data_IF_790871980170
#
_entry.id   IF_790871980170
#
_cell.length_a   1.000
_cell.length_b   1.000
_cell.length_c   1.000
_cell.angle_alpha   90.00
_cell.angle_beta   90.00
_cell.angle_gamma   90.00
#
_symmetry.space_group_name_H-M   'P 1'
#
loop_
_entity.id
_entity.type
_entity.pdbx_description
1 polymer ?
#
# COMPACT_ATOMS: atom_id res chain seq x y z
N UNK A 1 -20.16 28.88 -8.17
CA UNK A 1 -19.57 27.85 -7.84
C UNK A 1 -18.78 27.75 -6.27
N UNK A 2 -19.06 26.80 -6.04
CA UNK A 2 -18.98 25.84 -4.90
C UNK A 2 -17.62 25.74 -4.79
N UNK A 3 -16.37 26.37 -3.83
CA UNK A 3 -14.95 26.19 -4.23
C UNK A 3 -14.92 24.65 -4.25
N UNK A 4 -13.65 24.67 -4.94
CA UNK A 4 -13.55 22.71 -4.80
C UNK A 4 -12.84 22.56 -3.39
N UNK A 5 -13.53 21.02 -2.76
CA UNK A 5 -12.61 20.91 -1.46
C UNK A 5 -11.91 20.46 -1.42
N UNK A 6 -10.80 20.94 -0.24
CA UNK A 6 -9.25 20.73 0.04
C UNK A 6 -9.16 18.92 0.13
N UNK A 7 -7.82 18.74 -0.55
CA UNK A 7 -7.11 17.59 -0.44
C UNK A 7 -5.69 17.56 0.14
N UNK A 8 -5.07 16.66 1.00
CA UNK A 8 -6.24 15.92 1.38
C UNK A 8 -6.68 16.36 2.64
N UNK A 9 -7.73 15.42 2.99
CA UNK A 9 -8.59 15.59 3.87
C UNK A 9 -8.49 14.50 5.36
N UNK A 10 -8.87 15.52 6.92
CA UNK A 10 -8.35 14.98 7.85
C UNK A 10 -9.31 13.34 8.38
N UNK A 11 -8.73 12.55 8.84
CA UNK A 11 -9.65 11.20 9.29
C UNK A 11 -10.04 11.46 10.57
N UNK A 12 -10.73 11.17 10.92
CA UNK A 12 -11.33 10.84 12.59
C UNK A 12 -11.19 9.45 13.08
N UNK A 13 -11.99 8.79 12.40
CA UNK A 13 -11.81 7.24 11.92
C UNK A 13 -10.50 6.48 11.68
N UNK A 14 -10.15 5.70 11.78
CA UNK A 14 -8.94 4.45 11.46
C UNK A 14 -9.21 3.76 9.64
N UNK A 15 -10.53 3.61 10.28
CA UNK A 15 -11.15 2.70 8.75
C UNK A 15 -12.22 3.31 8.35
N UNK A 16 -12.87 4.69 8.77
CA UNK A 16 -14.01 5.26 7.74
C UNK A 16 -12.89 6.00 6.68
N UNK A 17 -14.39 6.49 5.38
CA UNK A 17 -13.07 7.67 5.12
C UNK A 17 -13.32 9.17 5.41
N UNK A 18 -12.61 9.83 5.33
CA UNK A 18 -13.06 10.99 5.85
C UNK A 18 -14.46 11.73 6.05
N UNK A 19 -15.11 12.37 7.15
CA UNK A 19 -16.36 12.97 7.31
C UNK A 19 -16.47 13.78 5.56
N UNK A 20 -15.46 14.61 5.73
CA UNK A 20 -15.48 15.71 4.29
C UNK A 20 -15.61 15.07 2.99
N UNK A 21 -15.40 13.64 2.73
CA UNK A 21 -15.72 12.98 1.73
C UNK A 21 -17.13 12.99 1.27
N UNK A 22 -17.94 12.67 2.15
CA UNK A 22 -19.34 12.53 1.73
C UNK A 22 -19.57 14.43 0.65
N UNK A 23 -18.94 14.66 1.17
CA UNK A 23 -19.42 16.24 0.38
C UNK A 23 -18.59 16.36 -0.88
N UNK A 24 -17.68 15.37 -0.96
CA UNK A 24 -16.88 14.92 -2.36
C UNK A 24 -18.04 13.83 -3.32
N UNK A 25 -18.59 13.07 -2.64
CA UNK A 25 -19.16 12.01 -3.36
C UNK A 25 -20.25 13.04 -3.75
N UNK A 26 -21.00 13.92 -3.11
CA UNK A 26 -22.35 14.46 -3.93
C UNK A 26 -21.59 15.51 -4.93
N UNK A 27 -21.14 15.97 -5.49
CA UNK A 27 -20.16 16.31 -6.26
C UNK A 27 -20.18 15.37 -7.69
N UNK A 28 -20.28 14.32 -7.54
CA UNK A 28 -20.12 13.14 -8.50
C UNK A 28 -18.86 12.46 -8.30
N UNK A 29 -18.61 11.54 -9.90
CA UNK A 29 -17.59 10.69 -10.02
C UNK A 29 -16.42 11.21 -10.16
N UNK A 30 -16.55 12.53 -10.85
CA UNK A 30 -15.14 13.38 -11.41
C UNK A 30 -15.20 14.89 -11.03
N UNK A 31 -14.62 15.52 -10.15
CA UNK A 31 -14.42 16.36 -9.44
C UNK A 31 -13.41 17.01 -9.30
N UNK A 32 -12.78 18.30 -9.08
CA UNK A 32 -11.94 19.39 -8.70
C UNK A 32 -11.98 19.04 -7.37
N UNK A 33 -10.40 19.72 -6.74
CA UNK A 33 -10.08 19.57 -5.31
C UNK A 33 -8.86 20.32 -5.72
N UNK A 34 -8.45 21.01 -4.48
CA UNK A 34 -7.49 22.14 -4.02
C UNK A 34 -6.74 21.10 -3.40
N UNK A 35 -4.85 20.91 -3.52
CA UNK A 35 -4.36 20.62 -2.91
C UNK A 35 -3.48 21.67 -2.15
N UNK A 36 -2.91 21.31 -0.98
CA UNK A 36 -1.85 21.70 -0.16
C UNK A 36 -1.66 23.22 -0.59
N UNK A 37 -0.99 23.06 -1.45
CA UNK A 37 -0.03 24.28 -2.25
C UNK A 37 -1.18 25.09 -3.20
N UNK A 38 -2.63 24.75 -2.63
CA UNK A 38 -3.04 26.04 -3.58
C UNK A 38 -3.68 25.65 -5.32
N UNK A 39 -2.62 24.53 -5.93
CA UNK A 39 -3.26 24.02 -6.96
C UNK A 39 -4.42 22.92 -7.06
N UNK A 40 -4.86 23.14 -7.95
CA UNK A 40 -6.24 22.43 -8.36
C UNK A 40 -5.63 20.73 -9.25
N UNK A 41 -6.22 19.79 -8.80
CA UNK A 41 -6.06 18.78 -9.64
C UNK A 41 -7.78 18.02 -9.81
N UNK A 42 -7.64 17.26 -10.77
CA UNK A 42 -9.07 16.02 -11.20
C UNK A 42 -8.86 14.93 -9.77
N UNK A 43 -9.92 14.61 -9.50
CA UNK A 43 -9.99 13.48 -8.26
C UNK A 43 -11.11 12.62 -9.15
N UNK A 44 -11.00 11.46 -9.61
CA UNK A 44 -11.60 10.58 -9.51
C UNK A 44 -12.08 9.60 -8.49
N UNK A 45 -13.56 9.51 -8.40
CA UNK A 45 -13.79 9.03 -7.19
C UNK A 45 -14.98 7.51 -7.74
N UNK A 46 -15.20 7.88 -8.78
CA UNK A 46 -16.58 6.94 -9.38
C UNK A 46 -15.42 5.54 -9.52
N UNK A 47 -16.21 4.21 -9.57
CA UNK A 47 -15.49 3.07 -9.56
C UNK A 47 -14.63 2.50 -11.16
N UNK A 48 -15.75 2.79 -11.82
CA UNK A 48 -15.85 2.55 -13.05
C UNK A 48 -15.07 3.70 -13.74
N UNK A 49 -15.22 4.87 -13.63
CA UNK A 49 -14.61 6.15 -13.91
C UNK A 49 -12.93 6.07 -13.41
N UNK A 50 -12.79 5.38 -12.54
CA UNK A 50 -11.01 4.88 -11.63
C UNK A 50 -10.90 4.07 -13.03
N UNK A 51 -11.42 2.61 -12.95
CA UNK A 51 -11.08 1.76 -13.49
C UNK A 51 -10.28 2.56 -15.57
N UNK A 52 -11.40 2.95 -15.81
CA UNK A 52 -11.28 3.71 -17.36
C UNK A 52 -10.09 4.70 -17.03
N UNK A 53 -10.03 5.27 -16.53
CA UNK A 53 -8.91 6.44 -16.06
C UNK A 53 -7.47 5.89 -16.41
N UNK A 54 -7.48 4.73 -15.37
CA UNK A 54 -6.22 4.26 -15.14
C UNK A 54 -5.89 3.51 -16.14
N UNK A 55 -6.72 3.19 -17.03
CA UNK A 55 -5.80 2.70 -18.70
C UNK A 55 -5.92 3.27 -19.82
N UNK A 56 -6.15 4.49 -19.40
CA UNK A 56 -6.16 5.48 -20.54
C UNK A 56 -4.68 5.75 -20.71
N UNK A 57 -4.92 6.19 -22.58
CA UNK A 57 -2.72 6.14 -22.79
C UNK A 57 -2.47 7.14 -22.64
N UNK A 58 -2.96 8.52 -22.39
CA UNK A 58 -2.84 9.78 -22.21
C UNK A 58 -2.65 10.10 -20.90
N UNK A 59 -2.78 8.81 -19.47
CA UNK A 59 -2.18 8.97 -18.37
C UNK A 59 -0.97 8.79 -18.19
N UNK A 60 -0.15 10.02 -17.11
CA UNK A 60 1.36 9.65 -17.05
C UNK A 60 1.27 9.42 -15.63
N UNK A 61 2.28 8.18 -15.53
CA UNK A 61 2.88 8.35 -13.99
C UNK A 61 4.30 9.00 -13.93
N UNK A 62 4.97 10.09 -15.00
CA UNK A 62 6.16 10.71 -14.62
C UNK A 62 5.89 11.77 -13.60
N UNK A 63 6.46 11.88 -12.32
CA UNK A 63 6.76 12.68 -11.31
C UNK A 63 7.17 13.38 -11.30
N UNK A 64 8.18 13.96 -12.26
CA UNK A 64 8.83 14.77 -13.12
C UNK A 64 8.18 15.74 -13.88
N UNK A 65 7.20 15.73 -14.34
CA UNK A 65 6.28 16.45 -14.88
C UNK A 65 5.90 17.89 -14.44
N UNK A 66 6.30 19.05 -14.41
CA UNK A 66 6.05 20.28 -13.47
C UNK A 66 4.42 20.19 -13.05
N UNK A 67 3.91 20.02 -13.48
CA UNK A 67 2.47 19.90 -13.64
C UNK A 67 1.55 19.10 -12.65
N UNK A 68 2.84 17.71 -12.33
CA UNK A 68 2.25 16.68 -11.45
C UNK A 68 1.82 17.16 -9.98
N UNK A 69 0.27 16.68 -9.81
CA UNK A 69 0.42 16.91 -8.09
C UNK A 69 0.87 15.97 -7.40
N UNK A 70 1.30 17.22 -6.50
CA UNK A 70 1.77 16.63 -5.30
C UNK A 70 1.01 16.98 -4.01
N UNK A 71 0.99 15.81 -3.90
CA UNK A 71 -0.37 15.72 -2.69
C UNK A 71 0.38 16.33 -1.07
N UNK A 72 1.32 15.93 -0.42
CA UNK A 72 2.02 16.44 0.38
C UNK A 72 3.23 17.00 0.48
N UNK A 73 4.24 18.09 1.71
CA UNK A 73 5.71 18.45 0.96
C UNK A 73 6.23 17.98 0.65
N UNK A 74 6.50 16.25 1.82
CA UNK A 74 7.01 15.44 1.49
C UNK A 74 7.89 14.46 0.56
N UNK A 75 6.60 14.51 -0.41
CA UNK A 75 7.04 14.04 -1.64
C UNK A 75 7.22 15.61 -2.69
N UNK A 76 7.70 16.49 -2.26
CA UNK A 76 8.44 17.20 -2.79
C UNK A 76 9.95 16.80 -3.66
N UNK A 77 10.18 16.08 -2.70
CA UNK A 77 11.96 15.62 -2.79
C UNK A 77 12.42 14.64 -4.16
N UNK A 78 13.21 14.58 -4.54
CA UNK A 78 13.69 14.38 -6.00
C UNK A 78 13.70 12.70 -5.80
N UNK A 79 14.33 12.35 -5.02
CA UNK A 79 13.76 10.39 -4.51
C UNK A 79 12.67 10.30 -4.70
N UNK A 80 11.52 10.88 -4.31
CA UNK A 80 9.75 10.71 -4.03
C UNK A 80 9.27 10.82 -5.97
N UNK A 81 9.79 11.37 -6.51
CA UNK A 81 9.50 11.95 -7.83
C UNK A 81 10.21 11.12 -9.16
N UNK A 82 11.61 10.24 -8.78
CA UNK A 82 12.33 9.23 -9.42
C UNK A 82 12.19 7.84 -9.55
N UNK A 83 10.85 7.70 -8.34
CA UNK A 83 11.15 5.68 -7.81
C UNK A 83 10.57 5.41 -9.37
N UNK A 84 11.42 4.03 -9.17
CA UNK A 84 11.27 2.93 -10.41
C UNK A 84 9.72 2.36 -10.69
N UNK A 85 9.18 2.15 -11.71
CA UNK A 85 7.68 1.36 -11.92
C UNK A 85 7.04 2.56 -11.80
N UNK A 86 6.72 2.82 -10.26
CA UNK A 86 5.82 3.89 -10.29
C UNK A 86 5.39 5.20 -10.06
N UNK A 87 6.63 5.49 -11.24
CA UNK A 87 6.99 7.04 -11.47
C UNK A 87 7.31 7.20 -13.22
N UNK A 88 7.14 5.77 -13.67
CA UNK A 88 7.42 5.23 -15.06
C UNK A 88 6.51 5.27 -16.34
N UNK A 89 6.18 5.48 -16.96
CA UNK A 89 5.53 4.76 -18.52
C UNK A 89 6.26 4.25 -19.28
N UNK A 90 5.49 3.49 -19.88
CA UNK A 90 5.94 2.97 -21.28
C UNK A 90 6.58 3.29 -22.36
N UNK A 91 7.47 2.47 -23.09
CA UNK A 91 7.94 1.20 -22.94
C UNK A 91 8.68 0.95 -21.97
N UNK A 92 9.22 1.86 -21.09
CA UNK A 92 10.59 1.69 -19.83
C UNK A 92 9.72 0.86 -18.64
N UNK A 93 8.48 1.21 -17.93
CA UNK A 93 7.98 0.78 -17.01
C UNK A 93 7.73 -1.18 -17.72
N UNK A 94 6.61 -1.15 -18.59
CA UNK A 94 6.90 -2.41 -19.41
C UNK A 94 8.11 -3.32 -18.96
N UNK A 95 8.96 -2.73 -19.74
CA UNK A 95 10.64 -3.73 -19.23
C UNK A 95 10.62 -4.21 -17.66
N UNK A 96 10.72 -3.24 -17.14
CA UNK A 96 11.04 -3.95 -15.76
C UNK A 96 9.60 -4.35 -15.15
N UNK A 97 8.52 -4.20 -15.53
CA UNK A 97 7.39 -5.19 -15.51
C UNK A 97 7.87 -6.36 -15.21
N UNK A 98 7.97 -6.57 -16.75
CA UNK A 98 8.04 -7.89 -17.62
C UNK A 98 9.71 -8.55 -16.45
N UNK A 99 10.31 -7.95 -16.26
CA UNK A 99 11.84 -8.51 -15.30
C UNK A 99 10.79 -9.04 -14.13
N UNK A 100 10.55 -8.46 -13.07
CA UNK A 100 9.42 -8.55 -11.72
C UNK A 100 8.16 -8.98 -12.00
N UNK A 101 7.51 -8.92 -12.90
CA UNK A 101 6.12 -9.73 -12.85
C UNK A 101 6.55 -11.56 -12.41
N UNK A 102 7.46 -12.03 -12.84
CA UNK A 102 7.44 -13.68 -12.47
C UNK A 102 7.39 -14.16 -11.02
N UNK A 103 8.71 -13.52 -10.28
CA UNK A 103 8.90 -13.35 -9.07
C UNK A 103 7.54 -12.75 -7.59
N UNK A 104 6.86 -12.17 -8.39
CA UNK A 104 5.56 -11.41 -7.82
C UNK A 104 3.95 -12.14 -8.03
N UNK A 105 4.25 -13.11 -8.76
CA UNK A 105 3.41 -13.79 -9.77
C UNK A 105 2.21 -15.02 -8.59
N UNK A 106 0.79 -15.03 -8.57
CA UNK A 106 0.49 -15.94 -7.43
C UNK A 106 1.21 -17.29 -7.29
N UNK A 107 1.78 -18.08 -8.16
CA UNK A 107 2.94 -19.12 -8.19
C UNK A 107 4.12 -18.85 -7.15
N UNK A 108 4.95 -17.51 -7.49
CA UNK A 108 5.94 -17.71 -6.66
C UNK A 108 5.68 -17.18 -5.22
N UNK A 109 4.35 -16.22 -4.59
CA UNK A 109 4.10 -16.26 -3.85
C UNK A 109 3.57 -17.31 -2.86
N UNK A 110 2.81 -18.38 -3.56
CA UNK A 110 2.23 -20.04 -3.04
C UNK A 110 3.86 -20.37 -2.48
N UNK A 111 5.11 -20.26 -3.36
CA UNK A 111 6.38 -21.10 -2.64
C UNK A 111 6.66 -20.48 -1.43
N UNK A 112 6.08 -19.46 -1.03
CA UNK A 112 6.82 -18.44 0.41
C UNK A 112 5.70 -19.34 1.36
N UNK A 113 4.50 -19.50 0.89
CA UNK A 113 3.56 -19.77 2.11
C UNK A 113 4.20 -20.54 3.30
N UNK A 114 5.20 -21.57 3.32
CA UNK A 114 5.77 -21.95 4.55
C UNK A 114 6.48 -21.30 5.25
N UNK A 115 7.77 -20.30 4.64
CA UNK A 115 8.57 -19.96 5.17
C UNK A 115 7.36 -18.83 6.01
N UNK A 116 6.27 -18.09 5.52
CA UNK A 116 5.23 -16.70 6.41
C UNK A 116 4.68 -17.90 7.41
N UNK A 117 4.39 -19.07 7.08
CA UNK A 117 3.65 -19.71 8.50
C UNK A 117 4.74 -19.66 9.54
N UNK A 118 6.19 -20.21 9.05
CA UNK A 118 7.18 -20.67 10.20
C UNK A 118 7.17 -19.63 10.87
N UNK A 119 7.50 -18.31 10.31
CA UNK A 119 7.61 -16.93 10.92
C UNK A 119 6.51 -16.35 11.54
N UNK A 120 5.36 -16.24 11.06
CA UNK A 120 3.87 -16.02 11.55
C UNK A 120 4.03 -16.59 13.03
N UNK A 121 4.17 -18.42 12.81
CA UNK A 121 4.43 -19.00 14.24
C UNK A 121 4.98 -18.45 15.06
N UNK A 122 6.22 -18.09 14.81
CA UNK A 122 7.26 -17.90 16.02
C UNK A 122 7.46 -16.52 16.43
N UNK A 123 6.42 -15.35 15.54
CA UNK A 123 5.67 -14.57 16.07
C UNK A 123 4.62 -13.76 17.30
N UNK A 124 3.50 -15.46 16.79
CA UNK A 124 2.55 -15.66 17.91
C UNK A 124 2.64 -16.30 19.19
N UNK A 125 3.90 -16.82 18.90
CA UNK A 125 4.79 -18.24 19.88
C UNK A 125 5.06 -17.36 20.73
N UNK A 126 5.73 -16.44 20.37
CA UNK A 126 6.30 -15.14 21.38
C UNK A 126 5.41 -14.20 22.51
N UNK A 127 4.19 -13.85 21.43
CA UNK A 127 3.14 -13.17 22.24
C UNK A 127 2.52 -13.88 22.86
N UNK A 128 2.25 -15.15 23.01
CA UNK A 128 1.80 -15.55 24.09
C UNK A 128 2.39 -16.23 24.78
N UNK A 129 3.28 -16.39 25.11
CA UNK A 129 4.70 -16.58 25.99
C UNK A 129 5.02 -15.27 26.76
N UNK A 130 4.50 -13.78 26.71
CA UNK A 130 4.65 -13.02 26.85
C UNK A 130 3.42 -12.80 27.22
N UNK A 131 2.35 -13.15 27.39
CA UNK A 131 1.10 -12.90 27.92
C UNK A 131 0.21 -11.91 27.54
N UNK A 132 -0.45 -11.16 28.18
CA UNK A 132 -1.82 -10.00 27.87
C UNK A 132 -1.18 -9.01 28.56
N UNK A 133 -1.38 -8.00 28.57
CA UNK A 133 -2.09 -7.27 26.81
C UNK A 133 -0.41 -7.16 26.23
N UNK A 134 -0.13 -7.35 25.05
CA UNK A 134 0.09 -7.22 23.80
C UNK A 134 0.37 -6.16 23.12
N UNK A 135 1.22 -5.37 22.11
CA UNK A 135 0.88 -4.67 21.30
C UNK A 135 1.47 -5.19 19.84
N UNK A 136 0.06 -5.51 19.17
CA UNK A 136 0.98 -6.34 17.98
C UNK A 136 1.34 -5.51 16.80
N UNK A 137 1.51 -4.26 16.65
CA UNK A 137 2.47 -3.24 16.22
C UNK A 137 3.70 -3.75 16.10
N UNK A 138 4.67 -3.71 17.22
CA UNK A 138 5.83 -4.06 16.99
C UNK A 138 6.29 -5.75 17.23
N UNK A 139 5.02 -6.34 17.84
CA UNK A 139 5.28 -8.06 18.17
C UNK A 139 5.16 -8.96 16.88
N UNK A 140 4.06 -8.20 15.56
CA UNK A 140 3.72 -9.02 14.37
C UNK A 140 3.55 -8.17 13.11
N UNK A 141 3.09 -6.85 13.60
CA UNK A 141 2.25 -6.29 12.25
C UNK A 141 3.45 -5.25 11.09
N UNK A 142 4.48 -5.03 11.65
CA UNK A 142 5.37 -4.57 11.53
C UNK A 142 6.71 -5.65 10.94
N UNK A 143 7.31 -6.52 11.99
CA UNK A 143 8.36 -7.40 11.75
C UNK A 143 7.58 -8.42 10.41
N UNK A 144 6.60 -8.71 10.14
CA UNK A 144 6.49 -9.85 9.42
C UNK A 144 6.70 -8.88 8.09
N UNK A 145 5.76 -8.10 7.86
CA UNK A 145 6.39 -7.55 6.27
C UNK A 145 7.63 -7.43 5.99
N UNK A 146 8.53 -6.77 7.35
CA UNK A 146 9.34 -6.50 6.90
C UNK A 146 10.72 -7.20 6.95
N UNK A 147 10.09 -8.71 7.35
CA UNK A 147 10.92 -9.84 7.04
C UNK A 147 10.91 -10.20 6.28
N UNK A 148 9.86 -10.56 5.40
CA UNK A 148 9.92 -11.16 4.35
C UNK A 148 10.09 -10.63 3.17
N UNK A 149 9.76 -9.37 3.01
CA UNK A 149 10.78 -8.16 1.70
C UNK A 149 12.08 -8.96 1.86
N UNK A 150 12.58 -8.54 2.96
CA UNK A 150 14.05 -8.69 3.22
C UNK A 150 14.98 -9.85 2.63
N UNK A 151 13.95 -11.18 3.06
CA UNK A 151 14.00 -12.33 2.36
C UNK A 151 13.71 -12.15 0.85
N UNK A 152 12.44 -12.24 0.56
CA UNK A 152 12.22 -12.28 -1.07
C UNK A 152 13.33 -11.20 -1.90
N UNK A 153 13.91 -10.18 -1.59
CA UNK A 153 14.41 -9.32 -2.01
C UNK A 153 16.20 -9.96 -1.73
N UNK A 154 16.45 -10.91 -1.07
CA UNK A 154 18.15 -10.88 -0.23
C UNK A 154 18.90 -10.09 0.08
N UNK A 155 18.09 -9.27 0.86
CA UNK A 155 18.74 -8.29 1.88
C UNK A 155 18.91 -8.57 3.19
N UNK A 156 20.23 -8.64 3.89
CA UNK A 156 20.26 -9.29 5.13
C UNK A 156 19.13 -8.56 6.30
N UNK A 157 18.01 -9.30 6.94
CA UNK A 157 17.50 -9.11 7.92
C UNK A 157 17.69 -8.06 9.27
N UNK A 158 19.53 -8.29 9.46
CA UNK A 158 19.97 -7.61 10.16
C UNK A 158 19.55 -5.96 10.24
N UNK A 159 19.36 -5.70 9.14
CA UNK A 159 19.34 -4.14 9.22
C UNK A 159 17.66 -3.95 9.18
N UNK A 160 17.26 -4.65 9.37
CA UNK A 160 15.84 -4.38 9.71
C UNK A 160 15.54 -2.71 10.25
N UNK A 161 16.08 -2.84 11.52
CA UNK A 161 15.50 -1.42 12.12
C UNK A 161 16.14 -0.40 11.57
N UNK A 162 16.93 -0.48 10.74
CA UNK A 162 17.55 0.69 9.96
C UNK A 162 16.20 1.03 8.58
N UNK A 163 15.93 -0.05 8.15
CA UNK A 163 15.24 0.06 6.87
C UNK A 163 13.61 0.40 7.27
N UNK A 164 12.92 -0.12 8.56
CA UNK A 164 12.17 0.47 9.21
C UNK A 164 11.87 2.16 9.91
N UNK A 165 12.83 2.25 10.39
CA UNK A 165 13.42 4.07 10.43
C UNK A 165 13.29 4.85 9.32
N UNK A 166 14.50 4.43 8.60
CA UNK A 166 14.64 5.03 7.16
C UNK A 166 13.44 5.17 5.97
N UNK A 167 12.54 4.12 6.23
CA UNK A 167 11.42 4.15 5.43
C UNK A 167 9.94 5.01 6.22
N UNK A 168 10.38 4.75 7.32
CA UNK A 168 9.14 5.72 8.42
C UNK A 168 9.69 7.24 8.23
N UNK A 169 10.72 7.79 7.96
CA UNK A 169 11.13 8.95 7.68
C UNK A 169 10.37 9.36 6.54
N UNK A 170 10.69 8.67 5.23
CA UNK A 170 9.94 8.96 4.04
C UNK A 170 8.87 8.95 4.13
N UNK A 171 7.85 8.15 4.64
CA UNK A 171 6.76 8.02 4.41
C UNK A 171 5.85 9.06 5.01
N UNK A 172 6.41 8.97 6.53
CA UNK A 172 5.78 10.03 7.57
C UNK A 172 6.23 11.37 8.20
N UNK A 173 7.25 11.42 7.68
CA UNK A 173 8.27 12.76 8.05
C UNK A 173 8.11 14.23 7.53
N UNK A 174 9.09 15.10 8.06
CA UNK A 174 8.87 16.34 7.39
C UNK A 174 9.11 15.70 5.97
N UNK A 175 9.64 17.34 5.56
CA UNK A 175 10.13 17.34 3.90
C UNK A 175 11.58 16.99 4.05
N UNK A 176 12.48 17.70 5.20
CA UNK A 176 13.86 16.98 5.55
C UNK A 176 13.72 15.62 6.07
N UNK A 177 13.38 15.55 6.57
CA UNK A 177 13.18 13.67 6.96
C UNK A 177 13.09 12.50 5.86
N UNK A 178 12.10 12.93 4.93
CA UNK A 178 11.59 12.29 3.80
C UNK A 178 12.90 12.03 3.03
N UNK A 179 13.68 13.45 2.66
CA UNK A 179 15.48 13.56 1.83
C UNK A 179 16.33 12.82 2.76
N UNK A 180 16.41 12.90 3.96
CA UNK A 180 17.50 12.09 4.72
C UNK A 180 17.04 10.75 4.70
N UNK A 181 15.85 10.60 4.99
CA UNK A 181 15.78 8.80 4.70
C UNK A 181 15.89 8.68 3.81
N UNK A 182 15.27 8.84 2.80
CA UNK A 182 15.24 8.47 1.24
C UNK A 182 16.76 8.42 1.13
N UNK A 183 18.01 9.56 1.37
CA UNK A 183 19.40 9.21 1.07
C UNK A 183 19.78 8.26 1.46
N UNK A 184 19.60 8.44 3.12
CA UNK A 184 20.26 6.64 3.41
C UNK A 184 20.06 5.59 2.82
N UNK A 185 18.16 5.28 2.77
CA UNK A 185 18.02 4.22 2.08
C UNK A 185 18.72 3.68 0.15
N UNK A 186 18.72 5.12 0.10
CA UNK A 186 20.00 4.65 -1.37
C UNK A 186 21.16 4.22 -1.14
N UNK A 187 21.81 5.59 -0.64
CA UNK A 187 23.39 4.96 -0.12
C UNK A 187 23.41 3.43 0.31
N UNK A 188 22.51 2.85 1.68
CA UNK A 188 22.48 1.15 1.64
C UNK A 188 22.41 0.27 0.58
N UNK A 189 21.64 0.39 -0.44
CA UNK A 189 20.75 0.04 -1.30
C UNK A 189 22.63 -0.25 -2.06
N UNK A 190 23.07 1.30 -2.79
CA UNK A 190 24.19 1.45 -3.74
C UNK A 190 24.88 0.34 -3.10
N UNK A 191 25.20 0.15 -1.75
CA UNK A 191 26.40 -0.62 -1.60
C UNK A 191 25.86 -2.07 -1.83
N UNK A 192 25.05 -2.00 -0.92
CA UNK A 192 24.07 -3.57 -0.74
C UNK A 192 24.26 -4.05 -2.05
N UNK A 193 23.87 -3.35 -3.91
CA UNK A 193 23.72 -3.69 -4.99
C UNK A 193 24.95 -3.98 -5.63
N UNK A 194 26.30 -3.10 -5.56
CA UNK A 194 27.24 -3.05 -5.84
C UNK A 194 28.12 -4.41 -4.83
N UNK A 195 27.61 -5.16 -3.65
CA UNK A 195 28.08 -6.42 -3.27
C UNK A 195 27.23 -7.51 -4.04
N UNK A 196 25.93 -7.20 -4.49
CA UNK A 196 25.43 -8.71 -5.24
C UNK A 196 25.75 -8.19 -6.63
N UNK A 197 26.32 -7.40 -7.35
CA UNK A 197 26.65 -7.47 -8.33
C UNK A 197 28.59 -8.25 -8.25
N UNK A 198 29.14 -8.12 -7.84
CA UNK A 198 30.28 -8.64 -7.02
C UNK A 198 29.89 -10.53 -6.41
N UNK A 199 29.34 -10.71 -6.12
CA UNK A 199 28.60 -11.74 -5.77
C UNK A 199 27.41 -12.23 -5.51
N UNK A 200 26.31 -12.26 -6.52
CA UNK A 200 25.11 -12.24 -6.57
C UNK A 200 24.58 -14.00 -5.38
N UNK A 201 23.85 -13.61 -4.68
CA UNK A 201 23.11 -14.38 -3.49
C UNK A 201 21.89 -15.19 -4.14
N UNK A 202 21.64 -15.44 -3.27
CA UNK A 202 20.03 -16.41 -3.88
C UNK A 202 18.86 -14.84 -3.15
N UNK A 203 17.65 -14.65 -3.85
CA UNK A 203 16.87 -13.73 -3.72
C UNK A 203 16.52 -13.08 -5.13
N UNK A 204 15.89 -12.05 -5.21
CA UNK A 204 15.24 -11.49 -6.42
C UNK A 204 16.24 -10.16 -6.84
N UNK A 205 17.53 -9.55 -5.74
CA UNK A 205 18.64 -8.57 -6.50
C UNK A 205 19.45 -10.11 -7.15
N UNK A 206 20.02 -10.75 -6.32
CA UNK A 206 20.77 -11.40 -6.97
C UNK A 206 20.64 -12.20 -8.41
N UNK A 207 19.67 -12.71 -8.53
CA UNK A 207 18.40 -12.99 -10.00
C UNK A 207 18.42 -11.85 -10.83
N UNK A 208 18.06 -10.56 -10.36
CA UNK A 208 18.35 -9.80 -11.60
C UNK A 208 19.51 -8.99 -11.77
N UNK A 209 20.83 -9.41 -10.63
CA UNK A 209 22.09 -9.01 -11.17
C UNK A 209 22.44 -10.32 -12.41
N UNK A 210 22.06 -11.78 -12.34
CA UNK A 210 22.50 -12.73 -13.06
C UNK A 210 21.73 -12.97 -14.46
N UNK A 211 20.73 -12.24 -14.14
CA UNK A 211 19.89 -12.58 -15.73
C UNK A 211 19.49 -11.01 -17.01
N UNK A 212 19.69 -9.76 -16.25
CA UNK A 212 19.62 -8.59 -16.14
C UNK A 212 20.72 -7.86 -16.53
N UNK A 213 22.00 -7.10 -15.16
CA UNK A 213 23.24 -7.00 -15.25
C UNK A 213 23.65 -7.37 -15.80
N UNK A 214 24.28 -8.29 -15.60
CA UNK A 214 25.39 -9.39 -16.28
C UNK A 214 25.08 -9.26 -17.68
N UNK A 215 24.18 -9.32 -18.10
CA UNK A 215 23.47 -9.13 -19.80
C UNK A 215 23.70 -7.69 -20.37
N UNK A 216 23.80 -6.71 -19.46
CA UNK A 216 23.52 -5.36 -19.93
C UNK A 216 22.19 -4.80 -20.03
N UNK A 217 21.41 -5.62 -19.81
CA UNK A 217 19.87 -5.51 -19.91
C UNK A 217 19.37 -4.22 -18.95
N UNK A 218 19.82 -4.04 -17.81
CA UNK A 218 20.17 -3.32 -16.08
C UNK A 218 20.99 -2.83 -16.14
N UNK A 219 21.13 -1.42 -15.54
CA UNK A 219 22.10 -0.91 -14.65
C UNK A 219 22.07 -1.05 -13.44
N UNK A 220 23.27 -0.91 -13.35
CA UNK A 220 23.27 -0.61 -11.36
C UNK A 220 22.64 0.11 -10.81
N UNK A 221 22.41 1.39 -11.63
CA UNK A 221 21.29 2.74 -10.92
C UNK A 221 20.19 2.46 -11.03
N UNK A 222 19.71 1.30 -11.99
CA UNK A 222 18.08 0.81 -12.28
C UNK A 222 17.93 0.14 -10.95
N UNK A 223 18.85 -1.04 -10.72
CA UNK A 223 18.63 -2.12 -9.81
C UNK A 223 18.55 -1.55 -8.30
N UNK A 224 19.42 -0.19 -7.60
CA UNK A 224 19.08 0.05 -6.67
C UNK A 224 17.40 1.26 -7.11
N UNK A 225 17.09 1.28 -7.32
CA UNK A 225 15.93 2.00 -7.55
C UNK A 225 14.62 1.16 -7.85
N UNK A 226 15.33 0.04 -8.17
CA UNK A 226 13.88 -0.89 -8.14
C UNK A 226 13.85 -1.68 -6.46
N UNK A 227 15.05 -1.98 -6.05
CA UNK A 227 15.39 -2.80 -4.61
C UNK A 227 15.02 -1.18 -3.62
N UNK A 228 14.96 0.12 -4.01
CA UNK A 228 14.70 0.96 -3.08
C UNK A 228 13.14 1.05 -3.15
N UNK A 229 12.01 1.29 -4.26
CA UNK A 229 10.90 1.14 -4.46
C UNK A 229 9.94 -0.25 -3.88
N UNK A 230 10.62 -1.43 -4.35
CA UNK A 230 9.88 -2.33 -3.47
C UNK A 230 10.15 -2.48 -2.37
N UNK A 231 11.33 -2.17 -1.82
CA UNK A 231 11.73 -2.11 -0.01
C UNK A 231 10.31 -1.34 0.94
N UNK A 232 10.51 -0.16 0.31
CA UNK A 232 9.32 1.16 0.62
C UNK A 232 8.09 0.63 0.54
N UNK A 233 7.62 0.48 -0.40
CA UNK A 233 6.51 -0.39 -0.72
C UNK A 233 5.85 -1.37 -0.20
N UNK A 234 6.60 -2.56 0.13
CA UNK A 234 6.05 -3.50 0.59
C UNK A 234 6.15 -3.66 2.11
N UNK A 235 6.84 -3.26 2.76
CA UNK A 235 6.29 -2.74 4.21
C UNK A 235 5.40 -2.00 4.98
N UNK A 236 5.09 -0.39 4.76
CA UNK A 236 4.39 0.18 5.43
C UNK A 236 2.90 -0.43 5.16
N UNK A 237 2.27 -0.76 3.83
CA UNK A 237 1.19 -0.94 3.33
C UNK A 237 1.07 -2.03 3.89
N UNK A 238 1.61 -2.80 4.15
CA UNK A 238 0.75 -4.41 4.52
C UNK A 238 0.87 -4.73 6.02
N UNK A 239 1.75 -3.78 6.55
CA UNK A 239 2.17 -3.71 8.17
C UNK A 239 0.26 -2.86 8.18
N UNK A 240 0.20 -2.06 7.81
CA UNK A 240 -1.30 -1.22 8.00
C UNK A 240 -2.77 -1.63 7.29
N UNK A 241 -2.41 -2.59 6.76
CA UNK A 241 -3.71 -3.57 6.30
C UNK A 241 -3.77 -4.31 7.41
N UNK A 242 -2.30 -4.85 7.60
CA UNK A 242 -3.34 -5.86 9.03
C UNK A 242 -3.46 -5.55 9.98
N UNK A 243 -2.80 -4.42 10.80
CA UNK A 243 -3.22 -3.36 11.80
C UNK A 243 -5.06 -3.37 11.50
N UNK A 244 -5.21 -2.66 10.20
CA UNK A 244 -6.34 -1.97 10.06
C UNK A 244 -7.56 -2.85 10.04
N UNK A 245 -7.16 -3.81 8.94
CA UNK A 245 -8.36 -4.88 9.04
C UNK A 245 -8.54 -5.93 10.57
N UNK A 246 -7.51 -5.76 11.13
CA UNK A 246 -7.85 -6.26 12.65
C UNK A 246 -8.54 -5.38 13.30
N UNK A 247 -8.52 -4.21 13.40
CA UNK A 247 -9.04 -3.20 14.03
C UNK A 247 -10.39 -3.71 13.87
N UNK A 248 -10.55 -3.49 12.17
CA UNK A 248 -12.05 -3.87 11.79
C UNK A 248 -12.62 -5.12 12.08
N UNK A 249 -11.77 -6.32 12.58
CA UNK A 249 -12.74 -7.52 12.53
C UNK A 249 -12.83 -7.28 13.98
N UNK A 250 -12.43 -6.91 14.81
CA UNK A 250 -12.19 -7.02 16.41
C UNK A 250 -13.41 -5.66 17.10
N UNK A 251 -13.87 -4.83 16.26
CA UNK A 251 -14.83 -3.97 16.51
C UNK A 251 -16.19 -4.73 15.44
N UNK A 252 -15.88 -5.78 15.03
CA UNK A 252 -17.39 -6.37 14.21
C UNK A 252 -17.52 -8.19 14.85
N UNK A 253 -17.83 -7.94 16.12
CA UNK A 253 -17.41 -9.17 16.88
C UNK A 253 -18.42 -10.46 15.75
N UNK A 254 -19.37 -10.55 15.34
CA UNK A 254 -20.28 -11.12 14.71
C UNK A 254 -19.26 -11.82 13.68
N UNK A 255 -18.24 -10.97 12.87
CA UNK A 255 -17.77 -11.54 11.77
C UNK A 255 -16.89 -12.21 12.29
N UNK A 256 -16.08 -11.95 13.44
CA UNK A 256 -15.01 -12.52 14.10
C UNK A 256 -15.37 -13.63 14.11
N UNK A 257 -16.76 -14.16 14.78
CA UNK A 257 -17.30 -15.41 15.18
C UNK A 257 -17.18 -16.23 13.68
N UNK A 258 -17.77 -15.40 13.00
CA UNK A 258 -18.29 -15.95 11.75
C UNK A 258 -16.77 -17.09 11.64
N UNK A 259 -15.53 -16.15 11.16
CA UNK A 259 -14.20 -16.53 10.87
C UNK A 259 -13.88 -17.33 11.81
N UNK A 260 -14.24 -17.79 12.97
CA UNK A 260 -13.83 -18.50 13.87
C UNK A 260 -15.00 -19.93 13.70
N UNK A 261 -15.98 -19.96 13.65
CA UNK A 261 -16.73 -20.90 13.07
C UNK A 261 -15.97 -21.59 11.67
N UNK A 262 -15.99 -21.00 10.37
CA UNK A 262 -15.41 -21.72 9.29
C UNK A 262 -14.11 -20.59 9.02
N UNK A 263 -12.81 -21.24 9.43
CA UNK A 263 -11.90 -20.70 8.49
C UNK A 263 -11.88 -20.15 7.07
N UNK A 264 -12.21 -21.01 6.76
CA UNK A 264 -12.22 -21.22 4.67
C UNK A 264 -12.64 -19.89 4.51
N UNK A 265 -13.61 -19.30 4.90
CA UNK A 265 -14.26 -18.11 4.70
C UNK A 265 -13.14 -16.74 4.63
N UNK A 266 -11.97 -17.28 5.22
CA UNK A 266 -10.89 -15.74 5.26
C UNK A 266 -10.51 -15.47 4.03
N UNK A 267 -9.82 -16.02 3.07
CA UNK A 267 -9.65 -15.39 1.47
C UNK A 267 -10.18 -14.44 0.99
N UNK A 268 -11.94 -14.55 1.38
CA UNK A 268 -13.11 -13.74 1.03
C UNK A 268 -12.82 -12.21 1.92
N UNK A 269 -12.81 -12.78 3.60
CA UNK A 269 -12.82 -11.75 4.40
C UNK A 269 -11.86 -10.32 3.96
N UNK A 270 -10.80 -11.34 3.65
CA UNK A 270 -9.27 -10.82 3.02
C UNK A 270 -10.08 -9.46 2.47
N UNK A 271 -10.60 -9.75 1.32
CA UNK A 271 -10.59 -8.83 0.22
C UNK A 271 -12.09 -8.24 0.56
N UNK A 272 -13.06 -7.93 1.68
CA UNK A 272 -13.81 -7.55 1.82
C UNK A 272 -12.98 -6.52 2.90
N UNK A 273 -11.75 -6.88 4.07
CA UNK A 273 -10.96 -5.99 4.25
C UNK A 273 -10.39 -4.90 3.71
N UNK A 274 -9.76 -5.35 2.94
CA UNK A 274 -8.92 -4.41 1.66
C UNK A 274 -10.06 -3.60 0.91
N UNK A 275 -10.93 -3.49 0.68
CA UNK A 275 -12.04 -2.77 -0.02
C UNK A 275 -12.59 -1.71 1.17
N UNK A 276 -13.11 -2.29 2.02
CA UNK A 276 -13.11 -1.38 3.47
C UNK A 276 -12.47 -0.59 3.93
N UNK A 277 -11.05 -0.98 4.43
CA UNK A 277 -10.03 -0.46 5.27
C UNK A 277 -9.52 0.75 4.33
N UNK A 278 -8.88 0.92 2.83
CA UNK A 278 -8.36 1.34 1.93
C UNK A 278 -6.92 1.78 2.91
N UNK A 279 -6.26 1.48 2.86
CA UNK A 279 -4.84 1.58 3.51
C UNK A 279 -4.42 2.99 3.28
N UNK A 280 -4.16 2.66 2.12
CA UNK A 280 -4.14 4.20 1.16
C UNK A 280 -5.25 4.94 0.36
N UNK A 281 -5.27 5.74 0.64
CA UNK A 281 -6.20 6.92 0.17
C UNK A 281 -6.13 7.21 -1.11
N UNK A 282 -5.05 7.55 -1.84
CA UNK A 282 -5.49 7.55 -3.47
C UNK A 282 -4.70 6.46 -3.92
N UNK A 283 -4.89 5.48 -4.71
CA UNK A 283 -4.31 4.16 -5.81
C UNK A 283 -3.67 4.79 -6.76
N UNK A 284 -3.54 6.60 -6.93
CA UNK A 284 -2.69 6.42 -8.18
C UNK A 284 -3.22 8.28 -7.95
N UNK A 285 -1.81 8.62 -8.34
CA UNK A 285 -1.48 10.08 -8.78
C UNK A 285 -0.82 10.27 -9.98
N UNK A 286 -1.28 11.26 -10.67
CA UNK A 286 -1.23 10.82 -12.41
C UNK A 286 -0.79 12.66 -12.99
N UNK A 287 -0.76 12.52 -14.41
CA UNK A 287 -1.19 13.93 -15.36
C UNK A 287 -1.62 13.78 -16.44
N UNK A 288 -2.18 14.44 -17.24
CA UNK A 288 -2.79 14.06 -18.41
C UNK A 288 -1.38 14.66 -19.50
N UNK A 289 -0.90 13.93 -20.08
CA UNK A 289 -0.35 14.10 -21.09
C UNK A 289 -0.99 14.60 -22.88
N UNK A 290 -2.10 14.51 -22.78
CA UNK A 290 -3.47 14.90 -23.72
C UNK A 290 -4.68 14.81 -23.17
N UNK A 291 -5.82 15.62 -23.46
CA UNK A 291 -6.95 15.17 -23.29
C UNK A 291 -7.60 14.14 -23.25
N UNK A 292 -8.58 14.20 -22.04
CA UNK A 292 -9.44 13.05 -21.36
C UNK A 292 -10.88 13.34 -21.40
N UNK A 293 -11.49 12.43 -21.66
CA UNK A 293 -12.59 13.00 -22.04
C UNK A 293 -13.15 11.57 -20.75
N UNK A 294 -13.65 12.36 -19.95
CA UNK A 294 -14.25 11.12 -18.57
C UNK A 294 -15.44 11.80 -17.43
N UNK A 295 -16.49 10.70 -17.17
CA UNK A 295 -17.34 11.25 -16.28
C UNK A 295 -18.13 13.16 -16.99
N UNK A 296 -18.31 12.82 -18.06
CA UNK A 296 -18.75 14.13 -18.94
C UNK A 296 -18.16 15.18 -18.82
N UNK A 297 -16.77 14.99 -18.11
CA UNK A 297 -15.64 16.36 -18.52
C UNK A 297 -14.63 16.30 -19.25
N UNK A 298 -13.64 17.25 -19.18
CA UNK A 298 -12.42 17.12 -20.18
C UNK A 298 -11.48 17.89 -19.48
N UNK A 299 -10.49 16.75 -19.15
CA UNK A 299 -9.51 16.59 -18.73
C UNK A 299 -8.41 17.16 -18.98
N UNK A 300 -7.63 18.64 -18.99
CA UNK A 300 -7.14 19.18 -20.33
C UNK A 300 -5.69 18.74 -20.12
N UNK A 301 -4.88 18.64 -20.85
CA UNK A 301 -3.28 18.03 -21.06
C UNK A 301 -2.73 19.00 -20.06
N UNK A 302 -2.06 18.71 -19.41
CA UNK A 302 -1.11 19.37 -18.18
C UNK A 302 -1.60 19.27 -16.94
N UNK A 303 -2.94 18.69 -16.86
CA UNK A 303 -3.64 18.86 -15.50
C UNK A 303 -3.76 17.57 -14.49
N UNK A 304 -3.24 17.65 -13.62
CA UNK A 304 -3.16 16.71 -12.17
C UNK A 304 -4.27 15.64 -12.07
N UNK A 305 -4.30 14.80 -12.20
CA UNK A 305 -5.44 13.86 -11.58
C UNK A 305 -4.73 12.57 -10.25
N UNK A 306 -5.64 12.59 -9.61
CA UNK A 306 -6.04 11.31 -8.54
C UNK A 306 -6.81 10.73 -8.36
N UNK A 307 -6.76 9.46 -8.08
CA UNK A 307 -7.77 8.21 -7.96
C UNK A 307 -7.91 7.98 -6.45
N UNK A 308 -9.07 8.61 -6.36
CA UNK A 308 -9.06 7.80 -5.05
C UNK A 308 -9.81 6.65 -4.50
N UNK A 309 -9.13 5.28 -4.20
CA UNK A 309 -9.18 3.99 -4.13
C UNK A 309 -10.51 3.47 -2.51
N UNK A 310 -10.21 4.92 -1.65
CA UNK A 310 -11.35 4.98 -0.38
C UNK A 310 -12.56 5.40 -0.57
N UNK A 311 -12.99 6.34 -1.89
CA UNK A 311 -14.23 6.61 -2.09
C UNK A 311 -14.57 5.34 -3.31
N UNK A 312 -13.81 5.56 -4.36
CA UNK A 312 -14.33 4.43 -5.28
C UNK A 312 -14.59 2.86 -4.86
N UNK A 313 -14.07 2.39 -3.87
CA UNK A 313 -14.47 1.35 -3.03
C UNK A 313 -15.29 1.27 -2.41
N UNK A 314 -16.28 2.24 -2.62
CA UNK A 314 -17.42 2.68 -1.68
C UNK A 314 -18.37 3.27 -2.11
N UNK A 315 -17.92 3.35 -3.87
CA UNK A 315 -19.11 3.81 -4.77
C UNK A 315 -20.48 2.92 -4.94
N UNK A 316 -21.60 3.41 -4.62
CA UNK A 316 -22.89 2.90 -4.27
C UNK A 316 -23.20 2.34 -5.90
N UNK A 317 -22.58 2.86 -7.02
CA UNK A 317 -22.94 2.31 -8.48
C UNK A 317 -22.23 0.92 -8.48
N UNK A 318 -21.37 0.76 -7.61
CA UNK A 318 -20.35 -0.36 -7.90
C UNK A 318 -20.83 -1.60 -6.75
N UNK A 319 -21.42 -1.23 -5.61
CA UNK A 319 -21.36 -1.55 -4.74
C UNK A 319 -22.92 -1.54 -3.56
N UNK A 320 -23.42 -2.92 -3.30
CA UNK A 320 -24.76 -2.57 -2.39
C UNK A 320 -24.33 -2.59 -1.27
N UNK A 321 -24.91 -1.54 -0.34
CA UNK A 321 -24.61 -1.17 0.98
C UNK A 321 -22.95 -1.05 1.43
N UNK A 322 -22.10 0.18 0.73
CA UNK A 322 -20.63 0.17 0.69
C UNK A 322 -19.82 0.41 1.49
N UNK A 323 -21.00 1.00 2.70
CA UNK A 323 -20.61 1.31 4.06
C UNK A 323 -20.45 0.37 5.08
N UNK A 324 -21.19 -0.99 4.64
CA UNK A 324 -21.75 -1.87 5.66
C UNK A 324 -20.22 -2.53 5.61
N UNK A 325 -19.68 -3.31 6.70
CA UNK A 325 -18.49 -3.95 6.56
C UNK A 325 -19.30 -5.90 6.88
N UNK A 326 -19.06 -6.21 5.14
CA UNK A 326 -19.56 -7.72 5.58
C UNK A 326 -18.97 -8.94 5.11
N UNK A 327 -17.98 -9.76 5.38
CA UNK A 327 -17.26 -10.87 4.61
C UNK A 327 -17.32 -11.98 4.29
N UNK A 328 -18.77 -11.70 4.23
CA UNK A 328 -19.56 -12.66 3.25
C UNK A 328 -20.45 -11.63 1.78
N UNK A 329 -20.04 -10.79 1.54
CA UNK A 329 -19.91 -10.06 0.52
C UNK A 329 -20.22 -10.72 -0.73
N UNK A 330 -20.93 -11.10 -1.97
CA UNK A 330 -20.68 -11.61 -2.68
C UNK A 330 -19.89 -11.26 -3.92
N UNK A 331 -19.70 -9.81 -3.97
CA UNK A 331 -18.90 -9.04 -4.76
C UNK A 331 -18.05 -8.33 -4.16
N UNK A 332 -16.66 -8.69 -3.74
CA UNK A 332 -15.51 -7.95 -3.28
C UNK A 332 -14.75 -7.27 -4.40
N UNK A 333 -14.57 -6.60 -5.65
CA UNK A 333 -13.74 -6.06 -6.43
C UNK A 333 -13.62 -4.67 -5.75
N UNK A 334 -12.66 -4.81 -5.77
CA UNK A 334 -11.82 -3.44 -5.06
C UNK A 334 -10.57 -2.93 -5.99
N UNK A 335 -10.50 -1.47 -5.84
CA UNK A 335 -9.31 -0.46 -5.93
C UNK A 335 -7.99 -0.82 -5.35
N UNK A 336 -8.18 -0.89 -4.01
CA UNK A 336 -6.87 -1.16 -3.59
C UNK A 336 -5.75 -1.26 -3.57
N UNK A 337 -5.83 -2.33 -4.68
CA UNK A 337 -4.37 -2.26 -5.81
C UNK A 337 -4.20 -1.83 -6.77
N UNK A 338 -4.77 -0.97 -7.05
CA UNK A 338 -5.00 -0.51 -8.47
C UNK A 338 -5.31 -1.00 -9.15
N UNK A 339 -5.36 -0.92 -10.44
CA UNK A 339 -5.54 -1.20 -11.74
C UNK A 339 -4.92 -0.67 -13.17
N UNK A 340 -5.10 -1.57 -14.44
CA UNK A 340 -4.05 -1.25 -15.35
C UNK A 340 -3.00 -1.57 -15.42
N UNK A 341 -1.94 -1.04 -15.81
CA UNK A 341 -0.77 -1.79 -15.97
C UNK A 341 0.30 -1.06 -14.96
N UNK A 342 -0.08 -0.49 -13.81
CA UNK A 342 0.65 -0.31 -12.73
C UNK A 342 -0.34 -0.47 -11.85
N UNK A 343 -1.03 -1.76 -11.68
CA UNK A 343 -1.55 -2.45 -10.22
C UNK A 343 -0.43 -3.48 -9.68
N UNK A 344 -0.79 -3.37 -8.14
CA UNK A 344 0.19 -3.81 -7.56
C UNK A 344 0.82 -4.97 -7.79
N UNK A 345 2.27 -5.17 -8.05
CA UNK A 345 3.33 -5.98 -8.26
C UNK A 345 3.16 -6.81 -6.99
N UNK A 346 3.11 -6.14 -5.94
CA UNK A 346 3.16 -7.47 -4.38
C UNK A 346 1.95 -7.62 -3.73
N UNK A 347 0.69 -7.60 -4.80
CA UNK A 347 -0.81 -8.21 -4.27
C UNK A 347 -0.98 -9.62 -3.82
N UNK A 348 -0.14 -10.44 -4.56
CA UNK A 348 -0.25 -11.87 -4.16
C UNK A 348 0.84 -11.66 -2.94
N UNK A 349 1.66 -11.24 -2.68
CA UNK A 349 1.90 -11.47 -1.22
C UNK A 349 1.72 -10.86 0.01
N UNK A 350 1.49 -9.65 -0.13
CA UNK A 350 0.45 -8.85 0.58
C UNK A 350 -1.04 -9.96 1.59
N UNK A 351 -1.63 -10.13 0.43
CA UNK A 351 -2.34 -10.97 0.54
C UNK A 351 -2.55 -12.69 1.35
N UNK A 352 -1.33 -13.10 0.90
CA UNK A 352 -0.70 -13.97 1.38
C UNK A 352 -0.35 -14.05 2.93
N UNK A 353 0.28 -13.24 3.14
CA UNK A 353 0.65 -12.16 4.24
C UNK A 353 -0.54 -12.10 5.61
N UNK A 354 -1.12 -11.22 5.22
CA UNK A 354 -2.48 -10.97 5.68
C UNK A 354 -3.26 -11.88 6.15
N UNK A 355 -3.65 -13.24 5.13
CA UNK A 355 -4.05 -14.20 5.32
C UNK A 355 -3.47 -15.50 6.34
N UNK A 356 -2.22 -15.20 6.15
CA UNK A 356 -1.47 -16.43 7.22
C UNK A 356 -1.49 -15.70 9.10
N UNK A 357 -1.31 -14.34 8.80
CA UNK A 357 -1.07 -13.60 9.98
C UNK A 357 -2.81 -13.70 10.39
N UNK A 358 -3.80 -13.72 10.15
CA UNK A 358 -5.20 -13.87 10.44
C UNK A 358 -6.13 -14.88 11.02
N UNK A 359 -4.69 -15.99 10.10
CA UNK A 359 -5.80 -17.32 10.47
C UNK A 359 -4.31 -17.66 11.77
N UNK A 360 -3.77 -17.41 11.89
CA UNK A 360 -3.10 -17.65 13.48
C UNK A 360 -3.61 -17.05 14.50
N UNK A 361 -4.01 -15.86 14.32
CA UNK A 361 -4.64 -14.77 15.58
C UNK A 361 -5.90 -15.71 15.58
N UNK A 362 -6.83 -15.96 14.94
CA UNK A 362 -8.45 -16.30 14.70
C UNK A 362 -8.45 -17.68 15.53
N UNK A 363 -7.55 -18.50 15.29
CA UNK A 363 -7.09 -19.56 15.30
C UNK A 363 -6.52 -19.90 17.18
N UNK A 364 -5.46 -19.12 17.41
CA UNK A 364 -4.22 -19.55 18.07
C UNK A 364 -5.20 -18.83 19.16
N UNK A 365 -5.26 -17.64 19.36
CA UNK A 365 -6.08 -16.44 19.83
C UNK A 365 -7.31 -16.29 19.85
N UNK A 366 -8.33 -17.34 20.10
CA UNK A 366 -10.00 -16.97 19.74
C UNK A 366 -10.84 -15.88 20.68
N UNK A 367 -9.73 -15.82 21.88
CA UNK A 367 -10.71 -14.30 22.70
C UNK A 367 -10.21 -13.24 22.57
N UNK A 368 -9.41 -12.98 21.61
CA UNK A 368 -8.51 -11.56 20.99
C UNK A 368 -9.30 -10.43 21.21
N UNK A 369 -9.19 -9.54 21.44
CA UNK A 369 -10.07 -8.22 21.36
C UNK A 369 -8.88 -7.02 21.81
N UNK A 370 -9.48 -5.85 21.20
CA UNK A 370 -8.74 -4.72 22.05
C UNK A 370 -8.80 -4.36 22.84
N UNK A 371 -7.13 -4.16 23.62
CA UNK A 371 -7.29 -3.50 25.09
C UNK A 371 -7.94 -2.01 25.40
N UNK A 372 -7.79 -1.21 24.23
CA UNK A 372 -8.46 -0.03 24.06
C UNK A 372 -9.21 0.15 23.26
N UNK A 373 -10.63 0.98 23.26
CA UNK A 373 -10.95 1.42 22.19
C UNK A 373 -10.18 2.32 21.31
N UNK A 374 -10.79 2.19 20.02
CA UNK A 374 -10.04 2.48 19.09
C UNK A 374 -10.22 4.04 18.81
N UNK A 375 -10.92 5.02 19.52
CA UNK A 375 -10.90 5.97 19.48
C UNK A 375 -9.49 6.76 20.33
N UNK A 376 -9.08 5.80 21.11
CA UNK A 376 -7.83 5.78 22.00
C UNK A 376 -6.62 5.51 21.43
N UNK A 377 -6.59 4.51 19.97
CA UNK A 377 -5.63 4.67 19.36
C UNK A 377 -4.61 5.16 18.35
N UNK A 378 -3.45 5.24 18.89
CA UNK A 378 -2.44 6.46 17.81
C UNK A 378 -2.11 6.14 16.62
N UNK A 379 -3.34 6.64 15.49
CA UNK A 379 -3.21 6.58 14.45
C UNK A 379 -2.50 7.56 13.89
N UNK A 380 -1.99 6.98 12.38
CA UNK A 380 -1.68 8.77 11.76
C UNK A 380 -2.47 8.41 10.65
N UNK A 381 -3.51 9.50 10.55
CA UNK A 381 -3.96 9.22 9.18
C UNK A 381 -4.11 10.49 8.36
N UNK A 382 -3.08 11.94 8.45
CA UNK A 382 -2.72 12.61 7.18
C UNK A 382 -2.16 11.93 6.00
N UNK A 383 -2.62 12.52 5.50
CA UNK A 383 -2.23 11.99 3.64
C UNK A 383 -2.82 10.89 3.09
N UNK A 384 -1.48 10.27 2.74
CA UNK A 384 -1.44 9.09 1.60
C UNK A 384 -1.47 7.95 2.30
N UNK A 385 -1.15 7.54 3.02
CA UNK A 385 -1.29 6.49 3.91
C UNK A 385 -1.74 6.64 5.61
N UNK A 386 -2.31 5.44 5.83
CA UNK A 386 -3.04 5.44 7.46
C UNK A 386 -2.15 4.26 7.94
N UNK A 387 -1.66 4.87 9.41
CA UNK A 387 -0.84 4.20 10.28
C UNK A 387 -0.65 3.84 11.16
N UNK A 388 -1.20 2.61 11.75
CA UNK A 388 -1.47 2.61 13.36
C UNK A 388 -0.09 2.09 14.23
N UNK A 389 0.17 3.15 15.39
CA UNK A 389 1.49 3.23 16.14
C UNK A 389 1.40 2.41 16.87
N UNK A 390 0.35 1.71 17.76
CA UNK A 390 0.33 1.37 18.67
C UNK A 390 -1.27 0.31 18.61
N UNK A 391 -1.34 -1.26 18.71
CA UNK A 391 -2.40 -1.56 18.48
C UNK A 391 -2.36 -2.58 20.09
N UNK A 392 -2.40 -2.12 20.92
CA UNK A 392 -2.38 -3.35 22.63
C UNK A 392 -4.22 -3.84 22.98
N UNK A 393 -3.52 -5.34 22.35
CA UNK A 393 -4.59 -6.43 22.56
C UNK A 393 -4.80 -6.70 23.88
N UNK A 394 -5.95 -7.89 24.10
CA UNK A 394 -5.65 -9.00 25.43
C UNK A 394 -6.61 -10.03 25.06
N UNK A 395 -6.58 -10.93 25.52
CA UNK A 395 -7.29 -12.37 25.78
C UNK A 395 -7.37 -13.57 26.50
#
# INVERSE_FOLDING_TARGET
>A
MTAAPPYPQKRTCPYQPPEGYAAVEEQGPVLKVTLFDGREAWMITGFQEAREILTHPNLSSQRTHPNFPIVAPRFRSGIARNLALIAMDPPVHDTYRRFLNPHFSLRSARTMRKDIEEVVKGYVDDILDQGPPADLIPALAVPLPSLIICKHLGVPYADHDFFQEASGRVMLGTEEDSVAGGQALVDYLDRLTHDQIANPTDGLLGTLVRERVQTGEMNHDELVSIALVLLIAAHETTSSSLALGLITLLEHPDQWARLQADISGLPRAIEEILRYVATTDLVATRVAKGDIEIGGHTIKAGEGVLVSGTIANRDEANHADPHTFDIGRPDTHHLTFGFGIHQCLGQNLARLQIEIALEALITRIPTLRLAKPVSELPILGSGTVQRVLSLPVEW
#
